data_IF_922156971511
#
_entry.id   IF_922156971511
#
_cell.length_a   1.000
_cell.length_b   1.000
_cell.length_c   1.000
_cell.angle_alpha   90.00
_cell.angle_beta   90.00
_cell.angle_gamma   90.00
#
_symmetry.space_group_name_H-M   'P 1'
#
loop_
_entity.id
_entity.type
_entity.pdbx_description
1 polymer ?
#
# COMPACT_ATOMS: atom_id res chain seq x y z
N UNK A 1 -9.98 15.49 18.48
CA UNK A 1 -10.26 15.30 16.84
C UNK A 1 -9.26 13.74 16.74
N UNK A 2 -9.83 13.45 15.42
CA UNK A 2 -9.05 11.71 15.37
C UNK A 2 -8.61 11.94 14.74
N UNK A 3 -7.13 11.64 14.61
CA UNK A 3 -6.05 12.16 13.49
C UNK A 3 -5.46 10.77 12.92
N UNK A 4 -5.90 10.47 11.76
CA UNK A 4 -5.35 8.66 11.42
C UNK A 4 -3.60 9.22 10.64
N UNK A 5 -2.99 8.76 10.38
CA UNK A 5 -1.90 9.05 9.30
C UNK A 5 -2.00 7.64 8.40
N UNK A 6 -1.50 8.28 7.00
CA UNK A 6 -2.14 7.37 6.07
C UNK A 6 -0.78 7.53 5.21
N UNK A 7 0.39 6.86 5.36
CA UNK A 7 1.57 6.97 4.65
C UNK A 7 1.24 6.69 3.53
N UNK A 8 1.58 7.25 2.33
CA UNK A 8 1.51 6.88 0.45
C UNK A 8 0.12 7.66 0.13
N UNK A 9 -0.22 8.21 1.62
CA UNK A 9 -1.81 9.08 0.71
C UNK A 9 -1.85 10.25 -0.65
N UNK A 10 -0.91 10.31 -1.49
CA UNK A 10 -0.74 11.05 -1.75
C UNK A 10 -1.22 9.84 -3.59
N UNK A 11 -0.86 8.91 -2.91
CA UNK A 11 -1.04 7.83 -4.21
C UNK A 11 -1.91 7.26 -4.14
N UNK A 12 -2.69 6.78 -5.26
CA UNK A 12 -4.07 6.05 -6.02
C UNK A 12 -4.96 5.32 -4.68
N UNK A 13 -4.64 4.23 -4.02
CA UNK A 13 -5.28 3.45 -3.19
C UNK A 13 -5.25 4.31 -1.68
N UNK A 14 -4.21 5.09 -1.60
CA UNK A 14 -4.05 6.15 -0.44
C UNK A 14 -5.15 7.33 -0.34
N UNK A 15 -5.56 8.05 -1.82
CA UNK A 15 -5.82 8.94 -1.84
C UNK A 15 -7.46 8.39 -1.22
N UNK A 16 -8.25 7.12 -2.14
CA UNK A 16 -9.20 6.68 -1.96
C UNK A 16 -9.64 6.61 -0.23
N UNK A 17 -8.42 5.53 0.47
CA UNK A 17 -8.40 5.69 2.00
C UNK A 17 -8.85 6.90 2.72
N UNK A 18 -8.10 7.97 2.36
CA UNK A 18 -8.24 8.67 2.61
C UNK A 18 -9.56 9.77 2.82
N UNK A 19 -10.21 9.74 1.69
CA UNK A 19 -11.95 10.09 1.38
C UNK A 19 -12.64 9.50 2.27
N UNK A 20 -12.21 7.92 2.39
CA UNK A 20 -13.51 7.33 3.07
C UNK A 20 -13.30 7.41 4.53
N UNK A 21 -11.96 7.56 5.24
CA UNK A 21 -11.73 7.73 6.59
C UNK A 21 -12.24 9.40 7.06
N UNK A 22 -11.76 10.42 5.82
CA UNK A 22 -12.50 11.61 6.29
C UNK A 22 -14.27 11.41 6.19
N UNK A 23 -15.20 11.06 5.42
CA UNK A 23 -16.29 10.40 5.06
C UNK A 23 -17.03 9.78 6.62
N UNK A 24 -15.92 9.19 7.41
CA UNK A 24 -16.11 8.53 8.74
C UNK A 24 -16.13 9.40 9.62
N UNK A 25 -15.69 10.55 9.86
CA UNK A 25 -15.48 11.75 10.71
C UNK A 25 -13.97 11.74 11.25
N UNK A 26 -12.98 10.50 10.77
CA UNK A 26 -11.36 11.02 11.27
C UNK A 26 -11.17 11.82 10.12
N UNK A 27 -9.60 12.31 10.45
CA UNK A 27 -8.98 13.73 9.73
C UNK A 27 -7.60 12.64 9.50
N UNK A 28 -7.74 12.18 8.24
CA UNK A 28 -6.89 11.69 7.34
C UNK A 28 -5.65 12.70 7.01
N UNK A 29 -4.31 12.03 7.96
CA UNK A 29 -3.13 13.32 7.51
C UNK A 29 -1.98 12.29 6.59
N UNK A 30 -1.89 12.68 5.43
CA UNK A 30 -1.37 12.07 4.28
C UNK A 30 0.10 12.32 4.60
N UNK A 31 0.89 11.17 4.49
CA UNK A 31 2.68 12.26 4.62
C UNK A 31 2.89 10.64 3.75
N UNK A 32 3.44 11.59 2.22
CA UNK A 32 3.95 11.43 1.06
C UNK A 32 5.61 12.12 0.48
N UNK A 33 5.89 11.39 -0.05
CA UNK A 33 7.56 12.41 -0.73
C UNK A 33 6.83 13.09 -2.06
N UNK A 34 5.64 12.51 -2.72
CA UNK A 34 5.57 12.62 -3.37
C UNK A 34 6.39 12.26 -4.94
N UNK A 35 7.42 11.27 -4.80
CA UNK A 35 7.81 10.86 -5.67
C UNK A 35 6.67 10.23 -7.37
N UNK A 36 6.13 9.18 -6.65
CA UNK A 36 5.01 8.99 -7.46
C UNK A 36 3.45 8.80 -7.09
N UNK A 37 3.24 9.75 -5.51
CA UNK A 37 2.33 10.38 -5.30
C UNK A 37 1.99 11.89 -5.99
N UNK A 38 0.40 11.88 -6.24
CA UNK A 38 -0.14 13.29 -6.52
C UNK A 38 -0.66 14.27 -5.81
N UNK A 39 -0.02 15.05 -5.75
CA UNK A 39 -0.83 16.63 -4.96
C UNK A 39 -2.21 17.11 -4.94
N UNK A 40 -2.70 16.83 -6.14
CA UNK A 40 -3.87 17.01 -6.61
C UNK A 40 -4.78 16.04 -6.13
N UNK A 41 -4.15 14.95 -5.72
CA UNK A 41 -5.18 13.68 -5.16
C UNK A 41 -5.29 14.14 -3.63
N UNK A 42 -4.78 14.82 -3.23
CA UNK A 42 -5.07 14.91 -1.47
C UNK A 42 -6.12 16.13 -1.18
N UNK A 43 -6.90 15.69 -1.08
CA UNK A 43 -8.51 16.62 -0.72
C UNK A 43 -8.70 16.40 0.53
N UNK A 44 -8.58 15.46 1.27
CA UNK A 44 -9.37 15.80 2.57
C UNK A 44 -8.88 14.88 3.88
N UNK A 45 -7.73 16.05 3.97
CA UNK A 45 -6.92 16.15 5.13
C UNK A 45 -5.98 17.00 5.15
N UNK A 46 -5.05 16.96 5.98
CA UNK A 46 -3.71 18.11 5.78
C UNK A 46 -2.51 16.98 5.16
N UNK A 47 -1.57 17.95 3.77
CA UNK A 47 -0.97 16.73 3.27
C UNK A 47 0.85 17.57 3.96
N UNK A 48 1.37 16.70 4.53
CA UNK A 48 2.63 16.39 5.04
C UNK A 48 4.20 15.95 4.13
N UNK A 49 4.78 16.67 3.42
CA UNK A 49 5.58 16.03 2.34
C UNK A 49 6.91 16.01 3.17
N UNK A 50 7.35 14.43 3.16
CA UNK A 50 8.41 14.26 3.90
C UNK A 50 8.66 12.42 3.62
N UNK A 51 10.16 12.12 3.80
CA UNK A 51 10.36 10.83 3.73
C UNK A 51 10.10 9.86 4.96
N UNK A 52 9.87 8.11 4.89
CA UNK A 52 9.79 7.32 5.75
C UNK A 52 11.20 7.35 6.27
N UNK A 53 12.14 7.48 5.35
CA UNK A 53 14.15 7.34 5.46
C UNK A 53 14.42 8.53 6.68
N UNK A 54 13.31 9.36 6.61
CA UNK A 54 14.05 10.60 7.36
C UNK A 54 13.65 10.32 8.62
N UNK A 55 14.06 9.95 10.03
CA UNK A 55 14.01 9.90 11.20
C UNK A 55 13.03 11.72 11.75
N UNK A 56 13.87 12.48 11.20
CA UNK A 56 13.89 13.98 11.22
C UNK A 56 12.14 14.29 10.84
N UNK A 57 11.75 13.98 9.61
CA UNK A 57 10.52 14.06 9.11
C UNK A 57 9.97 13.45 9.71
N UNK A 58 9.53 12.29 10.18
CA UNK A 58 8.86 11.31 11.00
C UNK A 58 8.64 11.84 12.37
N UNK A 59 9.74 12.22 13.22
CA UNK A 59 9.71 13.18 14.45
C UNK A 59 9.05 14.10 14.46
N UNK A 60 9.24 15.29 13.71
CA UNK A 60 8.22 16.48 13.37
C UNK A 60 6.41 16.10 12.86
N UNK A 61 6.39 15.01 12.26
CA UNK A 61 5.09 14.51 12.16
C UNK A 61 4.25 14.36 13.25
N UNK A 62 5.10 13.28 14.05
CA UNK A 62 4.35 12.94 14.97
C UNK A 62 4.42 13.97 16.79
N UNK A 63 5.55 14.97 16.18
CA UNK A 63 4.88 15.83 17.20
C UNK A 63 4.11 16.98 17.24
N UNK A 64 3.58 16.38 15.84
CA UNK A 64 2.65 17.75 15.59
C UNK A 64 1.48 17.31 15.70
N UNK A 65 0.63 16.04 15.41
CA UNK A 65 -0.24 15.58 15.56
C UNK A 65 -0.22 14.00 16.23
N UNK A 66 -1.22 14.06 17.32
CA UNK A 66 -1.73 12.62 18.35
C UNK A 66 -2.38 11.87 17.26
N UNK A 67 -1.73 10.74 16.73
CA UNK A 67 -2.58 10.02 15.74
C UNK A 67 -2.87 9.06 16.55
N UNK A 68 -4.31 8.38 16.40
CA UNK A 68 -4.64 7.22 17.14
C UNK A 68 -4.62 6.02 16.39
N UNK A 69 -3.62 6.20 15.01
CA UNK A 69 -3.45 4.61 14.58
C UNK A 69 -2.65 5.25 13.08
N UNK A 70 -1.89 4.17 12.22
CA UNK A 70 -1.40 4.41 11.00
C UNK A 70 -1.75 3.42 9.80
N UNK A 71 -2.37 3.70 9.02
CA UNK A 71 -2.71 3.26 7.67
C UNK A 71 -1.12 3.21 6.81
N UNK A 72 -0.06 2.45 6.80
CA UNK A 72 0.64 1.86 5.75
C UNK A 72 1.09 1.75 4.66
N UNK A 73 0.98 2.51 3.53
CA UNK A 73 0.61 1.87 2.07
C UNK A 73 2.39 2.81 1.66
N UNK A 74 3.30 3.36 1.52
CA UNK A 74 3.50 4.13 1.43
C UNK A 74 5.05 2.92 0.98
N UNK A 75 5.16 2.73 -0.13
CA UNK A 75 6.44 1.91 -0.58
C UNK A 75 6.43 1.91 -2.34
N UNK A 76 7.71 1.64 -2.81
CA UNK A 76 8.26 1.28 -3.91
C UNK A 76 7.49 -0.18 -4.36
N UNK A 77 6.61 -0.41 -5.59
CA UNK A 77 5.64 -1.49 -5.58
C UNK A 77 5.89 -1.93 -7.37
N UNK A 78 7.23 -1.70 -7.96
CA UNK A 78 7.33 -2.04 -9.46
C UNK A 78 8.21 -3.08 -8.94
N UNK A 79 7.79 -4.15 -9.70
CA UNK A 79 8.31 -5.84 -9.74
C UNK A 79 9.46 -6.07 -10.10
N UNK A 80 9.78 -5.87 -11.69
CA UNK A 80 10.34 -5.88 -12.82
C UNK A 80 11.82 -4.74 -11.58
N UNK A 81 11.24 -3.49 -11.57
CA UNK A 81 12.01 -2.88 -11.64
C UNK A 81 12.63 -3.12 -9.67
N UNK A 82 12.34 -3.51 -8.81
CA UNK A 82 12.89 -4.60 -7.84
C UNK A 82 13.59 -5.26 -7.77
N UNK A 83 13.70 -6.16 -9.13
CA UNK A 83 14.63 -7.12 -9.50
C UNK A 83 16.20 -6.45 -10.07
N UNK A 84 15.94 -5.42 -10.58
CA UNK A 84 16.96 -4.40 -11.57
C UNK A 84 17.20 -4.11 -10.26
N UNK A 85 17.09 -2.99 -9.26
CA UNK A 85 17.40 -2.63 -8.50
C UNK A 85 17.22 -2.67 -6.65
N UNK A 86 17.11 -3.41 -6.45
CA UNK A 86 17.29 -4.31 -5.02
C UNK A 86 17.14 -3.39 -3.73
N UNK A 87 18.22 -2.76 -3.95
CA UNK A 87 18.70 -1.44 -2.75
C UNK A 87 17.72 -0.47 -2.32
N UNK A 88 17.38 -0.32 -3.42
CA UNK A 88 16.38 1.01 -3.64
C UNK A 88 15.00 0.99 -2.48
N UNK A 89 14.56 -0.77 -2.92
CA UNK A 89 13.33 -1.22 -2.33
C UNK A 89 13.35 -1.89 -1.07
N UNK A 90 14.82 -2.29 -0.24
CA UNK A 90 14.85 -2.75 1.04
C UNK A 90 15.33 -1.19 1.75
N UNK A 91 16.01 -0.26 1.16
CA UNK A 91 15.97 1.00 1.95
C UNK A 91 14.69 1.40 2.05
N UNK A 92 13.65 2.10 0.95
CA UNK A 92 12.27 2.75 1.06
C UNK A 92 11.80 2.02 1.61
N UNK A 93 11.27 0.58 1.53
CA UNK A 93 10.23 -0.08 2.02
C UNK A 93 10.85 -0.57 3.44
N UNK A 94 12.02 -1.34 3.30
CA UNK A 94 12.26 -1.91 5.50
C UNK A 94 12.88 -0.71 5.79
N UNK A 95 13.35 0.00 5.38
CA UNK A 95 14.26 1.00 6.13
C UNK A 95 13.18 2.35 7.12
N UNK A 96 12.36 2.46 6.03
CA UNK A 96 11.47 3.63 5.93
C UNK A 96 10.45 3.06 6.84
N UNK A 97 9.72 1.40 6.72
CA UNK A 97 9.02 0.93 7.36
C UNK A 97 9.56 0.60 9.03
N UNK A 98 10.66 0.41 9.06
CA UNK A 98 11.19 0.55 10.59
C UNK A 98 10.93 1.68 11.58
N UNK A 99 11.77 2.90 10.61
CA UNK A 99 11.58 3.85 11.74
C UNK A 99 10.64 5.01 11.55
N UNK A 100 9.14 4.23 11.06
CA UNK A 100 7.84 4.55 10.94
C UNK A 100 7.35 3.78 12.60
N UNK A 101 7.23 2.77 12.59
CA UNK A 101 7.20 1.69 14.04
C UNK A 101 7.62 2.52 14.82
N UNK A 102 9.58 2.51 14.80
CA UNK A 102 10.06 3.11 15.83
C UNK A 102 9.31 4.44 16.70
N UNK A 103 8.91 5.15 15.10
CA UNK A 103 8.62 6.32 16.05
C UNK A 103 7.01 6.34 16.32
N UNK A 104 5.95 5.50 16.12
CA UNK A 104 4.71 5.02 16.33
C UNK A 104 4.90 3.91 18.42
N UNK A 105 5.91 3.78 18.28
CA UNK A 105 6.59 3.24 19.77
C UNK A 105 6.52 4.16 20.24
N UNK A 106 7.79 5.13 19.70
CA UNK A 106 7.90 6.43 20.99
C UNK A 106 7.02 7.22 21.31
N UNK A 107 5.76 7.22 20.23
CA UNK A 107 4.57 8.47 20.53
C UNK A 107 3.71 7.51 21.08
N UNK A 108 3.87 6.26 21.22
CA UNK A 108 2.59 5.32 21.97
C UNK A 108 1.57 5.32 20.83
N UNK A 109 1.74 5.68 19.56
CA UNK A 109 0.69 4.78 18.49
C UNK A 109 0.67 3.34 18.55
N UNK A 110 -0.77 3.14 18.82
CA UNK A 110 -0.54 1.50 18.89
C UNK A 110 -1.07 0.84 17.57
N UNK A 111 -1.92 1.30 16.85
CA UNK A 111 -2.79 0.45 16.10
C UNK A 111 -2.16 0.99 14.45
N UNK A 112 -1.37 -0.49 13.27
CA UNK A 112 -1.30 -0.02 12.63
C UNK A 112 -2.40 -1.42 11.52
N UNK A 113 -2.55 -0.82 10.05
CA UNK A 113 -3.10 -1.35 9.25
C UNK A 113 -2.13 -1.22 8.25
N UNK A 114 -1.49 -2.43 8.20
CA UNK A 114 -0.49 -2.34 6.77
C UNK A 114 -0.65 -2.78 5.41
N UNK A 115 -0.81 -2.52 3.96
CA UNK A 115 -0.82 -2.94 2.97
C UNK A 115 0.73 -3.80 2.45
N UNK A 116 0.23 -5.15 2.67
CA UNK A 116 0.70 -6.00 2.09
C UNK A 116 0.94 -6.58 0.97
N UNK A 117 1.11 -7.36 0.01
CA UNK A 117 1.21 -8.23 -0.98
C UNK A 117 0.57 -9.36 -0.75
N UNK A 118 0.21 -10.23 -2.13
CA UNK A 118 -0.01 -11.65 -2.55
C UNK A 118 1.31 -11.63 -3.21
N UNK A 119 2.28 -10.91 -3.12
CA UNK A 119 3.70 -11.40 -4.12
C UNK A 119 4.28 -11.72 -3.02
N UNK A 120 4.01 -11.74 -1.40
CA UNK A 120 4.41 -12.42 -0.59
C UNK A 120 4.73 -14.01 -0.48
N UNK A 121 3.53 -14.67 -1.23
CA UNK A 121 3.53 -16.23 -1.42
C UNK A 121 4.41 -16.37 -2.55
N UNK A 122 4.73 -15.83 -3.62
CA UNK A 122 5.65 -16.14 -4.71
C UNK A 122 4.68 -17.24 -5.71
N UNK A 123 5.04 -18.30 -6.19
CA UNK A 123 4.48 -19.35 -6.94
C UNK A 123 3.47 -19.92 -6.27
N UNK A 124 2.42 -20.10 -6.43
CA UNK A 124 1.15 -20.92 -5.69
C UNK A 124 1.17 -22.55 -5.51
N UNK A 125 1.21 -22.93 -4.37
CA UNK A 125 1.41 -24.42 -4.59
C UNK A 125 0.14 -24.94 -4.61
N UNK A 126 -0.73 -24.49 -4.21
CA UNK A 126 -2.48 -24.64 -4.45
C UNK A 126 -3.24 -23.44 -4.45
N UNK A 127 -4.21 -23.52 -5.55
CA UNK A 127 -5.12 -22.23 -5.70
C UNK A 127 -6.70 -22.63 -5.10
N UNK A 128 -7.56 -21.77 -4.52
CA UNK A 128 -7.46 -20.67 -4.25
C UNK A 128 -6.31 -20.93 -2.75
N UNK A 129 -5.75 -19.09 -2.73
CA UNK A 129 -4.55 -18.99 -2.26
C UNK A 129 -5.26 -18.29 -0.42
N UNK A 130 -4.73 -19.17 0.94
CA UNK A 130 -5.30 -19.07 1.65
C UNK A 130 -3.73 -18.09 2.47
N UNK A 131 -4.70 -17.71 3.66
CA UNK A 131 -4.06 -16.90 4.38
C UNK A 131 -2.44 -17.98 5.29
N UNK A 132 -2.52 -19.40 4.96
CA UNK A 132 -1.59 -20.18 5.62
C UNK A 132 -1.13 -20.69 4.66
N UNK A 133 -0.93 -20.41 2.94
CA UNK A 133 0.17 -20.34 2.30
C UNK A 133 1.33 -20.15 2.62
N UNK A 134 2.23 -21.02 2.50
CA UNK A 134 3.72 -20.76 2.56
C UNK A 134 3.76 -19.59 1.85
N UNK A 135 4.77 -18.76 2.62
CA UNK A 135 5.36 -17.60 2.48
C UNK A 135 6.50 -17.54 1.74
N UNK A 136 6.85 -17.63 0.12
CA UNK A 136 8.23 -17.53 -0.61
C UNK A 136 8.20 -16.70 -1.87
N UNK A 137 8.76 -15.22 -1.13
CA UNK A 137 8.46 -14.19 -2.37
C UNK A 137 9.57 -14.50 -3.56
N UNK A 138 9.53 -14.51 -4.31
CA UNK A 138 10.43 -14.69 -5.60
C UNK A 138 11.09 -13.37 -6.57
N UNK A 139 10.88 -12.52 -5.40
CA UNK A 139 11.28 -10.55 -5.67
C UNK A 139 11.24 -9.97 -4.44
N UNK A 140 12.55 -8.99 -5.11
CA UNK A 140 12.42 -8.23 -4.04
C UNK A 140 11.38 -7.32 -3.51
N UNK A 141 10.73 -6.76 -4.16
CA UNK A 141 9.40 -6.24 -3.42
C UNK A 141 8.76 -6.70 -2.38
N UNK A 142 8.53 -8.51 -3.19
CA UNK A 142 7.72 -9.14 -2.27
C UNK A 142 8.54 -9.73 -0.72
N UNK A 143 9.64 -9.95 -1.05
CA UNK A 143 10.31 -10.36 -0.15
C UNK A 143 10.67 -8.81 0.84
N UNK A 144 10.59 -7.58 0.67
CA UNK A 144 10.86 -6.19 1.40
C UNK A 144 9.39 -6.04 2.17
N UNK A 145 8.30 -6.54 1.55
CA UNK A 145 6.98 -6.72 2.02
C UNK A 145 6.69 -7.98 3.24
N UNK A 146 7.59 -8.96 3.01
CA UNK A 146 7.53 -9.96 3.80
C UNK A 146 8.05 -9.71 5.13
N UNK A 147 9.36 -8.84 5.21
CA UNK A 147 10.21 -8.57 6.06
C UNK A 147 9.36 -7.56 6.84
N UNK A 148 9.08 -6.55 6.36
CA UNK A 148 8.10 -5.93 7.19
C UNK A 148 6.84 -6.55 7.95
N UNK A 149 6.22 -7.33 7.33
CA UNK A 149 5.34 -8.34 8.19
C UNK A 149 6.15 -8.63 9.15
N UNK A 150 6.90 -9.58 9.37
CA UNK A 150 7.78 -10.11 10.03
C UNK A 150 8.14 -8.85 11.59
N UNK A 151 8.59 -8.02 10.98
CA UNK A 151 9.02 -6.39 11.60
C UNK A 151 7.77 -6.10 12.75
N UNK A 152 6.55 -5.97 12.15
CA UNK A 152 5.74 -5.52 12.53
C UNK A 152 5.14 -6.96 14.12
N UNK A 153 5.14 -8.23 13.37
CA UNK A 153 4.93 -8.86 13.83
C UNK A 153 5.39 -9.34 15.35
N UNK A 154 6.94 -9.27 15.07
CA UNK A 154 7.87 -9.41 16.24
C UNK A 154 7.71 -7.86 17.40
N UNK A 155 7.71 -6.50 16.33
CA UNK A 155 7.37 -5.62 17.64
C UNK A 155 5.98 -5.81 18.49
N UNK A 156 4.95 -6.02 17.41
CA UNK A 156 3.98 -6.71 18.23
C UNK A 156 3.92 -7.78 19.96
N UNK A 157 4.58 -8.08 19.83
CA UNK A 157 4.79 -8.94 20.98
C UNK A 157 5.77 -8.23 21.97
N UNK A 158 6.57 -7.46 21.63
CA UNK A 158 7.61 -6.64 22.66
C UNK A 158 6.76 -4.95 23.10
N UNK A 159 5.77 -5.13 22.59
CA UNK A 159 5.12 -3.47 22.43
C UNK A 159 4.12 -3.23 22.64
N UNK A 160 2.94 -4.22 22.58
CA UNK A 160 1.29 -3.89 22.50
C UNK A 160 1.25 -3.46 21.63
N UNK A 161 1.31 -3.81 19.97
CA UNK A 161 1.54 -3.22 18.82
C UNK A 161 0.19 -3.89 18.39
N UNK A 162 -0.81 -3.33 17.97
CA UNK A 162 -2.12 -3.91 17.55
C UNK A 162 -1.87 -3.61 15.76
N UNK A 163 -2.03 -4.72 15.15
CA UNK A 163 -2.43 -4.68 13.52
C UNK A 163 -2.98 -5.96 12.85
N UNK A 164 -3.51 -4.99 11.63
CA UNK A 164 -4.15 -5.91 10.43
C UNK A 164 -2.74 -6.00 9.07
N UNK A 165 -2.41 -7.31 8.79
CA UNK A 165 -1.64 -6.98 7.49
C UNK A 165 -2.81 -7.69 6.57
N UNK A 166 -2.93 -7.02 5.45
CA UNK A 166 -3.58 -6.91 4.31
C UNK A 166 -2.93 -7.60 2.68
N UNK A 167 -2.79 -8.76 2.77
CA UNK A 167 -1.90 -9.33 1.53
C UNK A 167 -3.10 -9.43 0.01
N UNK A 168 -3.07 -8.18 -0.68
CA UNK A 168 -4.39 -7.96 -2.08
C UNK A 168 -3.40 -8.04 -3.16
N UNK A 169 -3.71 -8.76 -4.15
CA UNK A 169 -3.47 -8.68 -5.25
C UNK A 169 -3.51 -7.06 -6.29
N UNK A 170 -3.74 -7.04 -7.36
CA UNK A 170 -4.12 -6.13 -8.20
C UNK A 170 -5.23 -5.22 -7.71
N UNK A 171 -4.96 -4.17 -7.65
CA UNK A 171 -6.11 -2.90 -7.59
C UNK A 171 -6.67 -2.53 -8.58
N UNK A 172 -8.22 -2.38 -8.91
CA UNK A 172 -8.24 -1.52 -10.10
C UNK A 172 -9.54 -1.01 -9.58
N UNK A 173 -9.99 -0.20 -10.49
CA UNK A 173 -11.49 0.45 -10.33
C UNK A 173 -11.18 2.15 -10.44
N UNK A 174 -11.84 2.91 -10.08
CA UNK A 174 -11.89 4.30 -9.56
C UNK A 174 -13.43 4.82 -9.02
N UNK A 175 -13.11 5.85 -8.17
CA UNK A 175 -14.31 7.01 -7.45
C UNK A 175 -15.29 7.22 -8.44
N UNK A 176 -16.43 6.40 -7.63
CA UNK A 176 -17.64 6.61 -8.61
C UNK A 176 -18.13 8.35 -8.60
N UNK A 177 -17.16 8.96 -8.08
CA UNK A 177 -17.69 10.80 -7.98
C UNK A 177 -16.79 11.17 -9.28
N UNK A 178 -15.85 10.32 -10.05
CA UNK A 178 -14.84 11.23 -10.95
C UNK A 178 -13.79 11.65 -10.14
N UNK A 179 -13.54 11.82 -8.68
CA UNK A 179 -12.59 12.50 -8.60
C UNK A 179 -11.03 11.58 -8.29
N UNK A 180 -11.22 10.56 -8.08
CA UNK A 180 -9.98 10.10 -7.69
C UNK A 180 -10.12 8.77 -9.19
N UNK A 181 -8.88 8.23 -9.09
CA UNK A 181 -8.31 6.50 -9.78
C UNK A 181 -7.12 6.35 -10.12
N UNK A 182 -6.52 6.15 -10.85
CA UNK A 182 -5.37 5.55 -11.28
C UNK A 182 -4.09 6.68 -11.95
N UNK A 183 -3.23 6.79 -11.71
CA UNK A 183 -2.88 7.97 -12.48
C UNK A 183 -1.34 8.12 -12.03
N UNK A 184 -0.54 6.61 -12.54
CA UNK A 184 0.70 6.05 -12.69
C UNK A 184 1.56 6.99 -13.91
N UNK A 185 2.95 7.36 -13.74
CA UNK A 185 3.54 7.87 -14.69
C UNK A 185 5.18 6.97 -14.34
N UNK A 186 5.31 6.13 -15.23
CA UNK A 186 4.68 5.92 -16.17
C UNK A 186 3.46 5.07 -15.87
N UNK A 187 2.51 4.58 -16.97
CA UNK A 187 1.39 3.15 -16.58
C UNK A 187 1.73 1.89 -16.30
N UNK A 188 1.97 1.15 -15.82
CA UNK A 188 2.29 -0.15 -15.87
C UNK A 188 1.15 -1.02 -15.55
N UNK A 189 0.13 -1.44 -15.45
CA UNK A 189 -1.36 -2.10 -14.43
C UNK A 189 -2.10 -2.04 -15.70
N UNK A 190 -2.48 -3.35 -15.96
CA UNK A 190 -3.21 -3.82 -16.94
C UNK A 190 -4.97 -3.29 -17.70
N UNK A 191 -5.45 -3.02 -16.73
CA UNK A 191 -6.45 -2.12 -17.00
C UNK A 191 -6.74 -0.91 -17.44
N UNK A 192 -5.44 -0.19 -16.97
CA UNK A 192 -5.58 1.68 -17.65
C UNK A 192 -4.97 1.59 -18.60
N UNK A 193 -3.61 0.39 -18.93
CA UNK A 193 -3.30 0.13 -19.72
C UNK A 193 -3.94 -0.15 -21.25
N UNK A 194 -4.95 -1.13 -21.23
CA UNK A 194 -6.01 -1.80 -21.73
C UNK A 194 -6.83 -0.40 -22.28
N UNK A 195 -7.59 0.38 -21.43
CA UNK A 195 -8.52 1.62 -21.75
C UNK A 195 -8.03 2.61 -22.18
N UNK A 196 -6.50 2.53 -22.15
CA UNK A 196 -6.09 3.73 -22.77
C UNK A 196 -5.93 3.31 -24.17
N UNK A 197 -5.18 1.89 -24.47
CA UNK A 197 -5.21 1.29 -25.99
C UNK A 197 -6.32 1.39 -26.69
N UNK A 198 -7.66 1.41 -26.00
CA UNK A 198 -8.88 1.35 -26.34
C UNK A 198 -9.51 2.59 -26.98
N UNK A 199 -9.21 3.47 -26.01
CA UNK A 199 -9.80 5.02 -26.34
C UNK A 199 -8.62 5.92 -27.55
N UNK A 200 -7.13 5.06 -27.75
CA UNK A 200 -6.23 5.72 -28.82
C UNK A 200 -6.60 4.76 -29.49
N UNK A 201 -6.93 4.04 -29.93
CA UNK A 201 -7.41 3.32 -30.71
C UNK A 201 -5.51 2.37 -31.38
N UNK A 202 -4.93 2.19 -30.36
CA UNK A 202 -3.50 1.82 -30.13
C UNK A 202 -3.28 0.14 -29.97
N UNK A 203 -2.20 -0.18 -30.19
CA UNK A 203 -2.05 -1.62 -29.74
C UNK A 203 -1.71 -1.85 -28.77
N UNK A 204 -2.56 -2.61 -27.72
CA UNK A 204 -2.77 -3.35 -26.87
C UNK A 204 -1.40 -4.72 -26.55
N UNK A 205 -0.71 -4.55 -25.51
CA UNK A 205 0.61 -5.72 -25.79
C UNK A 205 0.18 -6.70 -24.77
N UNK A 206 0.37 -8.01 -25.20
CA UNK A 206 -0.01 -8.88 -24.14
C UNK A 206 1.57 -9.86 -23.86
N UNK A 207 2.08 -10.03 -22.99
CA UNK A 207 3.45 -10.21 -22.18
C UNK A 207 3.78 -11.58 -22.21
N UNK A 208 3.42 -12.48 -23.14
CA UNK A 208 3.63 -13.82 -22.67
C UNK A 208 2.09 -14.84 -22.78
N UNK A 209 2.34 -15.89 -23.73
CA UNK A 209 1.24 -16.68 -24.32
C UNK A 209 1.58 -18.29 -23.72
N UNK A 210 2.45 -18.52 -22.99
CA UNK A 210 2.85 -19.50 -22.75
C UNK A 210 3.20 -20.11 -21.39
N UNK A 211 2.19 -19.60 -20.52
CA UNK A 211 2.63 -19.80 -19.24
C UNK A 211 1.35 -21.17 -19.13
N UNK A 212 1.39 -22.19 -18.02
CA UNK A 212 0.99 -23.36 -17.79
C UNK A 212 -0.79 -22.80 -17.56
N UNK A 213 -1.50 -22.45 -18.06
CA UNK A 213 -2.73 -21.44 -18.16
C UNK A 213 -3.75 -21.99 -18.95
N UNK A 214 -4.56 -22.36 -19.35
CA UNK A 214 -5.80 -22.52 -20.25
C UNK A 214 -5.55 -21.92 -21.72
N UNK A 215 -5.38 -20.85 -21.27
CA UNK A 215 -5.08 -19.84 -22.48
C UNK A 215 -3.78 -19.42 -23.03
N UNK A 216 -2.95 -19.88 -22.35
CA UNK A 216 -0.89 -19.43 -22.13
C UNK A 216 -1.13 -18.20 -21.93
N UNK A 217 -1.87 -17.49 -20.81
CA UNK A 217 -2.25 -16.00 -20.48
C UNK A 217 -1.70 -16.20 -19.13
N UNK A 218 -0.70 -15.54 -18.35
CA UNK A 218 -0.96 -15.54 -16.81
C UNK A 218 -2.68 -14.74 -16.00
N UNK A 219 -2.61 -15.85 -15.19
CA UNK A 219 -4.20 -15.87 -14.03
C UNK A 219 -3.35 -14.39 -13.18
N UNK A 220 -4.26 -13.88 -12.93
CA UNK A 220 -4.47 -12.35 -12.06
C UNK A 220 -5.76 -12.30 -11.33
N UNK A 221 -5.84 -11.95 -10.06
CA UNK A 221 -6.82 -11.49 -9.84
C UNK A 221 -7.01 -10.22 -9.32
N UNK A 222 -8.36 -9.59 -8.98
CA UNK A 222 -8.34 -8.11 -9.02
C UNK A 222 -9.23 -7.58 -8.09
N UNK A 223 -9.16 -6.87 -7.11
CA UNK A 223 -9.79 -6.32 -6.33
C UNK A 223 -10.27 -5.03 -6.36
N UNK A 224 -11.59 -4.16 -6.06
CA UNK A 224 -12.12 -2.78 -6.65
C UNK A 224 -11.62 -1.57 -5.35
N UNK A 225 -10.52 -0.75 -5.78
CA UNK A 225 -10.27 -0.08 -5.34
C UNK A 225 -11.30 0.52 -4.02
N UNK A 226 -12.51 0.85 -4.16
CA UNK A 226 -13.65 0.68 -3.01
C UNK A 226 -13.72 -0.11 -1.96
N UNK A 227 -13.81 -1.60 -2.79
CA UNK A 227 -13.55 -2.63 -1.40
C UNK A 227 -12.58 -3.17 -0.90
N UNK A 228 -11.22 -2.68 -1.63
CA UNK A 228 -9.60 -2.50 -0.40
C UNK A 228 -9.89 -1.40 0.52
N UNK A 229 -10.36 -0.44 0.10
CA UNK A 229 -10.62 0.56 0.62
C UNK A 229 -11.75 0.71 2.12
N UNK A 230 -12.65 0.00 1.84
CA UNK A 230 -13.18 -0.51 3.02
C UNK A 230 -12.85 -1.06 3.74
N UNK A 231 -11.75 -2.52 3.41
CA UNK A 231 -11.21 -3.29 4.24
C UNK A 231 -11.01 -3.18 5.03
N UNK A 232 -9.78 -1.40 4.85
CA UNK A 232 -8.45 -0.53 5.76
C UNK A 232 -9.48 -0.34 6.56
N UNK A 233 -10.64 0.22 6.44
CA UNK A 233 -11.31 0.89 7.23
C UNK A 233 -11.87 -0.09 8.24
N UNK A 234 -12.41 -1.23 7.87
CA UNK A 234 -13.20 -2.08 8.76
C UNK A 234 -11.56 -2.57 9.75
N UNK A 235 -10.91 -2.50 9.08
CA UNK A 235 -9.76 -3.50 9.91
C UNK A 235 -9.31 -2.08 11.03
N UNK A 236 -9.22 -1.16 10.71
CA UNK A 236 -8.52 0.06 11.50
C UNK A 236 -9.72 0.21 12.28
N UNK A 237 -11.02 0.22 12.31
CA UNK A 237 -12.12 0.28 13.58
C UNK A 237 -11.72 -0.86 14.29
N UNK A 238 -11.47 -1.98 13.49
CA UNK A 238 -11.34 -3.57 14.82
C UNK A 238 -10.46 -3.38 15.71
N UNK A 239 -9.68 -2.48 15.19
CA UNK A 239 -7.91 -2.57 16.15
C UNK A 239 -8.04 -1.05 17.23
N UNK A 240 -9.30 -0.50 16.96
CA UNK A 240 -9.88 0.97 17.94
C UNK A 240 -11.17 -0.04 18.78
N UNK A 241 -11.52 -0.83 18.57
CA UNK A 241 -12.85 -0.92 19.27
C UNK A 241 -12.32 -2.08 20.70
#
# INVERSE_FOLDING_TARGET
MKYVLVTGGAGYIGSYICKLFYDKGYIPVTFDNLSLGNKWSVKWGPLEVGELCSENDLQKLFEKYNFIGVIHLAALSNVSESVNNPSIYYKNNVIGSYNLIEKMIKFNVKNIVFSSTAAVYGNPIHSPICENHPTQPINPYGDSKLTIERLICNYSKCHDLNFVILRYFNVSGSDFSNNLGEAHLPETHLIPLALEAAHQNSIFKIYGDNYQTTDGTCIRDFIHVKDLGNVHLLSFEKLNS
#
